data_IF_857299811348
#
_entry.id   IF_857299811348
#
_cell.length_a   1.000
_cell.length_b   1.000
_cell.length_c   1.000
_cell.angle_alpha   90.00
_cell.angle_beta   90.00
_cell.angle_gamma   90.00
#
_symmetry.space_group_name_H-M   'P 1'
#
loop_
_entity.id
_entity.type
_entity.pdbx_description
1 polymer ?
#
# COMPACT_ATOMS: atom_id res chain seq x y z
N UNK A 1 25.68 23.69 19.39
CA UNK A 1 24.88 22.78 19.62
C UNK A 1 24.55 21.95 18.87
N UNK A 2 24.81 20.21 19.36
CA UNK A 2 24.95 18.68 18.39
C UNK A 2 23.33 18.92 18.85
N UNK A 3 22.60 19.33 17.51
CA UNK A 3 21.13 18.60 17.61
C UNK A 3 21.09 17.23 17.43
N UNK A 4 20.64 16.64 18.72
CA UNK A 4 20.24 14.94 18.68
C UNK A 4 18.90 15.25 17.72
N UNK A 5 19.20 13.87 17.16
CA UNK A 5 17.46 13.49 16.66
C UNK A 5 16.42 13.29 17.33
N UNK A 6 14.90 13.61 17.28
CA UNK A 6 14.19 13.18 18.04
C UNK A 6 13.55 11.81 17.56
N UNK A 7 13.24 11.10 18.76
CA UNK A 7 13.12 9.97 18.73
C UNK A 7 11.87 9.48 17.32
N UNK A 8 12.09 8.60 16.79
CA UNK A 8 11.39 8.38 15.12
C UNK A 8 10.28 7.94 16.09
N UNK A 9 8.78 8.42 15.51
CA UNK A 9 7.32 8.38 15.75
C UNK A 9 7.14 6.85 15.57
N UNK A 10 6.61 6.41 15.80
CA UNK A 10 5.82 5.16 15.29
C UNK A 10 4.76 5.33 13.98
N UNK A 11 5.76 4.69 13.06
CA UNK A 11 5.11 4.62 11.72
C UNK A 11 4.76 3.08 10.71
N UNK A 12 3.37 2.99 10.70
CA UNK A 12 3.17 1.87 9.78
C UNK A 12 4.06 1.53 8.97
N UNK A 13 4.19 0.11 8.42
CA UNK A 13 5.00 -0.12 7.31
C UNK A 13 4.38 0.62 5.92
N UNK A 14 3.12 0.80 5.77
CA UNK A 14 2.32 1.57 4.52
C UNK A 14 3.16 3.28 4.58
N UNK A 15 3.03 3.68 5.85
CA UNK A 15 3.71 4.99 5.92
C UNK A 15 5.29 5.19 5.63
N UNK A 16 5.73 3.95 6.36
CA UNK A 16 7.47 4.07 6.26
C UNK A 16 7.84 3.43 4.56
N UNK A 17 6.85 2.96 3.56
CA UNK A 17 6.88 2.53 2.02
C UNK A 17 6.90 4.27 1.35
N UNK A 18 6.22 5.16 2.10
CA UNK A 18 5.76 6.33 1.58
C UNK A 18 6.79 7.05 1.37
N UNK A 19 7.56 7.20 2.91
CA UNK A 19 8.05 8.08 3.00
C UNK A 19 9.58 8.04 2.74
N UNK A 20 9.76 6.63 2.39
CA UNK A 20 10.94 5.94 1.51
C UNK A 20 10.84 6.34 0.29
N UNK A 21 9.72 6.32 -0.99
CA UNK A 21 8.83 7.16 -2.20
C UNK A 21 9.28 8.46 -1.98
N UNK A 22 9.25 9.48 -1.33
CA UNK A 22 9.64 10.48 -1.28
C UNK A 22 10.86 10.92 -1.28
N UNK A 23 11.63 10.45 -0.26
CA UNK A 23 12.65 10.42 0.09
C UNK A 23 13.63 9.86 -1.63
N UNK A 24 13.72 8.80 -2.27
CA UNK A 24 14.03 8.27 -3.69
C UNK A 24 13.85 9.75 -4.71
N UNK A 25 12.67 10.12 -4.51
CA UNK A 25 12.22 11.12 -5.24
C UNK A 25 13.35 12.49 -5.55
N UNK A 26 13.34 12.43 -4.30
CA UNK A 26 13.81 13.77 -3.56
C UNK A 26 15.67 13.31 -4.40
N UNK A 27 16.25 12.60 -3.83
CA UNK A 27 17.68 11.67 -4.32
C UNK A 27 17.93 11.30 -6.19
N UNK A 28 16.81 11.35 -6.50
CA UNK A 28 16.57 11.04 -7.66
C UNK A 28 17.19 12.48 -9.12
N UNK A 29 16.16 13.00 -8.30
CA UNK A 29 15.92 14.44 -8.80
C UNK A 29 16.90 15.10 -8.71
N UNK A 30 17.80 14.97 -7.69
CA UNK A 30 18.75 15.91 -7.17
C UNK A 30 19.96 14.93 -8.13
N UNK A 31 20.11 13.95 -8.45
CA UNK A 31 21.18 13.63 -9.12
C UNK A 31 21.01 13.43 -10.65
N UNK A 32 19.40 13.63 -11.07
CA UNK A 32 19.15 14.53 -12.58
C UNK A 32 19.74 15.81 -12.74
N UNK A 33 19.86 16.89 -11.54
CA UNK A 33 20.73 17.82 -11.56
C UNK A 33 22.26 18.17 -11.38
N UNK A 34 22.99 16.33 -11.34
CA UNK A 34 24.37 16.32 -11.20
C UNK A 34 24.67 17.20 -9.81
N UNK A 35 23.78 17.77 -8.84
CA UNK A 35 24.14 18.20 -7.66
C UNK A 35 24.43 16.99 -6.70
N UNK A 36 25.87 16.97 -6.33
CA UNK A 36 25.91 16.32 -5.58
C UNK A 36 25.51 16.37 -3.72
N UNK A 37 25.31 15.12 -2.96
CA UNK A 37 25.04 15.28 -1.51
C UNK A 37 25.57 16.53 -0.58
N UNK A 38 26.33 16.58 -0.55
CA UNK A 38 27.19 18.11 0.07
C UNK A 38 26.60 19.48 -0.41
N UNK A 39 26.81 19.57 -1.78
CA UNK A 39 26.45 21.14 -1.94
C UNK A 39 24.61 21.06 -1.97
N UNK A 40 24.11 19.98 -2.27
CA UNK A 40 22.69 20.28 -1.87
C UNK A 40 22.35 20.49 0.24
N UNK A 41 22.74 19.42 0.60
CA UNK A 41 22.98 19.86 1.97
C UNK A 41 23.13 20.94 2.83
N UNK A 42 24.26 21.33 2.17
CA UNK A 42 24.77 23.08 2.73
C UNK A 42 23.45 24.10 1.90
N UNK A 43 23.06 23.83 1.09
CA UNK A 43 22.22 24.68 -0.13
C UNK A 43 21.04 24.33 1.03
N UNK A 44 20.61 23.13 1.26
CA UNK A 44 19.18 23.42 2.17
C UNK A 44 19.53 24.04 4.05
N UNK A 45 20.64 24.18 4.33
CA UNK A 45 21.20 24.44 5.58
C UNK A 45 20.80 23.20 6.72
N UNK A 46 21.34 21.95 5.90
CA UNK A 46 20.83 20.85 6.38
C UNK A 46 22.51 19.88 6.84
N UNK A 47 22.40 19.02 7.76
CA UNK A 47 23.64 18.43 7.81
C UNK A 47 23.71 17.16 6.75
N UNK A 48 24.94 16.79 6.13
CA UNK A 48 25.19 15.49 5.45
C UNK A 48 24.37 14.37 5.54
N UNK A 49 24.25 14.23 7.17
CA UNK A 49 23.67 12.92 7.64
C UNK A 49 22.45 13.43 7.54
N UNK A 50 21.74 14.42 7.59
CA UNK A 50 20.42 14.56 7.49
C UNK A 50 19.64 14.64 5.94
N UNK A 51 20.59 14.88 5.10
CA UNK A 51 19.86 14.76 3.94
C UNK A 51 20.37 13.02 3.37
N UNK A 52 21.15 12.69 4.01
CA UNK A 52 21.23 11.14 3.85
C UNK A 52 19.88 10.51 4.61
N UNK A 53 19.20 10.78 5.72
CA UNK A 53 18.45 10.38 6.43
C UNK A 53 16.85 10.54 5.47
N UNK A 54 16.96 11.80 4.76
CA UNK A 54 16.02 12.13 4.25
C UNK A 54 15.83 11.42 2.65
N UNK A 55 16.91 11.24 2.49
CA UNK A 55 16.93 10.45 0.87
C UNK A 55 16.20 8.72 1.54
N UNK A 56 16.65 8.25 2.61
CA UNK A 56 16.17 7.14 3.06
C UNK A 56 14.74 6.98 3.66
N UNK A 57 14.36 8.48 3.66
CA UNK A 57 12.98 8.36 4.10
C UNK A 57 12.54 8.09 5.46
N UNK A 58 13.47 8.64 6.27
CA UNK A 58 13.20 8.31 7.95
C UNK A 58 12.35 9.11 8.44
N UNK A 59 11.70 8.54 9.59
CA UNK A 59 10.57 9.29 9.25
C UNK A 59 10.84 10.31 11.14
N UNK A 60 12.07 10.20 11.79
CA UNK A 60 12.77 11.40 13.15
C UNK A 60 13.28 12.39 11.96
N UNK A 61 12.93 12.65 10.98
CA UNK A 61 13.26 13.67 10.14
C UNK A 61 12.35 14.82 10.28
N UNK A 62 12.19 16.35 10.20
CA UNK A 62 11.34 17.28 10.68
C UNK A 62 10.89 17.46 9.24
N UNK A 63 9.31 17.45 9.51
CA UNK A 63 8.65 17.88 7.96
C UNK A 63 9.67 19.04 6.74
N UNK A 64 9.81 20.34 7.95
CA UNK A 64 10.73 21.70 7.61
C UNK A 64 12.09 20.78 6.89
N UNK A 65 12.81 19.98 7.21
CA UNK A 65 13.95 19.67 6.66
C UNK A 65 13.68 19.19 5.38
N UNK A 66 12.60 18.36 4.88
CA UNK A 66 12.39 17.82 3.62
C UNK A 66 11.63 18.94 2.80
N UNK A 67 10.78 20.05 3.55
CA UNK A 67 10.50 21.27 2.63
C UNK A 67 12.35 21.75 2.13
N UNK A 68 12.62 22.12 2.48
CA UNK A 68 14.14 23.03 2.74
C UNK A 68 14.82 22.11 1.70
N UNK A 69 15.31 20.97 1.42
CA UNK A 69 15.54 19.69 0.65
C UNK A 69 14.97 19.85 -0.78
N UNK A 70 13.73 19.98 -0.40
CA UNK A 70 13.04 20.31 -1.69
C UNK A 70 13.02 21.47 -2.47
N UNK A 71 13.23 22.69 -1.80
CA UNK A 71 13.36 24.19 -2.21
C UNK A 71 15.15 24.85 -2.69
N UNK A 72 15.58 23.62 -2.04
CA UNK A 72 17.17 23.69 -2.37
C UNK A 72 17.11 22.98 -3.91
N UNK A 73 16.22 21.88 -4.50
CA UNK A 73 16.10 21.17 -5.70
C UNK A 73 15.04 21.93 -6.43
N UNK A 74 14.72 22.90 -6.24
CA UNK A 74 13.48 23.63 -7.22
C UNK A 74 12.29 22.99 -6.93
N UNK A 75 12.21 22.40 -6.08
CA UNK A 75 10.75 21.65 -5.73
C UNK A 75 9.83 22.22 -4.52
N UNK A 76 8.18 21.84 -4.74
CA UNK A 76 7.38 22.52 -4.02
C UNK A 76 6.63 20.72 -3.85
N UNK A 77 7.13 20.72 -2.30
CA UNK A 77 6.43 20.00 -1.35
C UNK A 77 4.95 19.68 -1.13
N UNK A 78 4.55 19.41 -1.86
CA UNK A 78 2.54 19.18 -1.61
C UNK A 78 2.48 17.91 -1.06
N UNK A 79 1.59 17.77 -0.45
CA UNK A 79 0.91 16.42 0.94
C UNK A 79 -0.42 16.25 0.25
N UNK A 80 -0.78 15.80 -0.23
CA UNK A 80 -2.15 15.76 -0.80
C UNK A 80 -2.97 14.79 0.55
N UNK A 81 -4.11 15.50 1.10
CA UNK A 81 -4.91 14.55 2.00
C UNK A 81 -6.18 14.01 1.38
N UNK A 82 -5.79 13.17 0.88
CA UNK A 82 -6.98 11.90 0.39
C UNK A 82 -7.52 11.24 1.37
N UNK A 83 -8.83 10.98 1.73
CA UNK A 83 -9.74 10.41 2.48
C UNK A 83 -9.45 9.16 2.28
N UNK A 84 -8.82 8.39 3.55
CA UNK A 84 -9.14 7.26 3.59
C UNK A 84 -10.46 6.70 2.98
N UNK A 85 -11.27 6.11 2.09
CA UNK A 85 -12.08 5.78 1.66
C UNK A 85 -12.20 4.10 2.36
N UNK A 86 -12.77 3.82 3.58
CA UNK A 86 -13.53 3.29 4.36
C UNK A 86 -14.94 2.69 2.86
N UNK A 87 -13.96 2.00 1.97
CA UNK A 87 -14.91 1.58 0.69
C UNK A 87 -16.08 0.58 1.40
N UNK A 88 -17.06 0.83 1.33
CA UNK A 88 -17.87 -0.19 1.79
C UNK A 88 -16.90 -2.06 1.26
N UNK A 89 -16.81 -3.09 2.35
CA UNK A 89 -16.21 -3.86 1.63
C UNK A 89 -16.60 -4.66 0.53
N UNK A 90 -16.01 -4.64 -0.94
CA UNK A 90 -16.07 -4.47 -2.15
C UNK A 90 -16.94 -6.01 -2.12
N UNK A 91 -18.05 -5.84 -2.51
CA UNK A 91 -19.19 -6.82 -2.54
C UNK A 91 -19.28 -7.66 -4.10
N UNK A 92 -19.58 -9.03 -3.81
CA UNK A 92 -20.18 -9.85 -4.90
C UNK A 92 -21.51 -10.62 -4.55
N UNK A 93 -21.85 -10.63 -5.90
CA UNK A 93 -23.72 -10.79 -5.71
C UNK A 93 -23.20 -12.60 -5.63
N UNK A 94 -24.23 -13.05 -4.71
CA UNK A 94 -23.94 -15.01 -4.70
C UNK A 94 -24.27 -16.01 -6.63
N UNK A 95 -25.46 -15.18 -7.03
CA UNK A 95 -25.14 -15.58 -8.09
C UNK A 95 -24.62 -15.47 -9.66
N UNK A 96 -23.58 -14.43 -9.35
CA UNK A 96 -22.44 -14.07 -10.36
C UNK A 96 -21.60 -15.29 -10.60
N UNK A 97 -21.66 -16.33 -9.87
CA UNK A 97 -20.25 -17.76 -9.78
C UNK A 97 -21.30 -19.42 -9.60
N UNK A 98 -21.26 -19.75 -10.35
CA UNK A 98 -21.76 -20.91 -10.12
C UNK A 98 -21.09 -22.18 -8.81
N UNK A 99 -20.05 -21.55 -8.55
CA UNK A 99 -19.46 -22.80 -7.36
C UNK A 99 -19.67 -21.49 -6.61
N UNK A 100 -19.71 -20.44 -6.14
CA UNK A 100 -20.13 -19.38 -5.01
C UNK A 100 -21.59 -19.92 -4.55
N UNK A 101 -22.19 -19.79 -5.68
CA UNK A 101 -23.93 -20.32 -5.78
C UNK A 101 -24.22 -21.81 -5.23
N UNK A 102 -23.31 -22.38 -5.35
CA UNK A 102 -23.52 -24.45 -4.57
C UNK A 102 -22.70 -23.96 -3.44
N UNK A 103 -22.02 -23.30 -2.90
CA UNK A 103 -21.77 -23.29 -1.85
C UNK A 103 -22.40 -22.21 -1.32
N UNK A 104 -23.16 -21.63 -1.20
CA UNK A 104 -24.17 -20.66 -0.31
C UNK A 104 -25.92 -20.90 -0.52
N UNK A 105 -25.48 -22.56 -0.56
CA UNK A 105 -27.03 -23.01 -0.84
C UNK A 105 -28.02 -22.59 0.10
N UNK A 106 -27.43 -21.98 1.46
CA UNK A 106 -28.72 -21.22 2.07
C UNK A 106 -28.97 -19.74 1.72
N UNK A 107 -28.14 -19.25 0.61
CA UNK A 107 -28.60 -17.36 0.83
C UNK A 107 -29.39 -17.90 -0.93
N UNK A 108 -29.83 -16.43 -1.78
CA UNK A 108 -30.59 -16.12 -2.44
C UNK A 108 -29.61 -16.02 -3.38
N UNK A 109 -30.12 -16.33 -4.61
CA UNK A 109 -28.75 -16.28 -5.74
C UNK A 109 -28.88 -14.35 -5.91
N UNK A 110 -29.75 -13.23 -5.49
CA UNK A 110 -29.64 -11.68 -5.65
C UNK A 110 -29.17 -11.42 -4.41
N UNK A 111 -28.85 -12.12 -3.42
CA UNK A 111 -27.66 -11.92 -2.12
C UNK A 111 -26.39 -11.14 -2.37
N UNK A 112 -26.23 -9.96 -2.13
CA UNK A 112 -24.56 -9.49 -1.89
C UNK A 112 -23.97 -10.13 -0.42
N UNK A 113 -23.16 -10.51 -0.86
CA UNK A 113 -21.91 -11.06 0.41
C UNK A 113 -20.21 -10.06 0.02
N UNK A 114 -19.91 -9.93 1.21
CA UNK A 114 -18.76 -9.23 0.71
C UNK A 114 -17.67 -10.40 0.40
N UNK A 115 -16.35 -9.90 -0.40
CA UNK A 115 -15.43 -10.48 -0.97
C UNK A 115 -14.91 -11.66 0.22
N UNK A 116 -14.63 -11.27 1.40
CA UNK A 116 -14.08 -12.00 2.76
C UNK A 116 -15.21 -12.71 3.04
N UNK A 117 -16.55 -12.33 2.46
CA UNK A 117 -16.97 -13.72 2.93
C UNK A 117 -17.69 -14.61 1.69
N UNK A 118 -17.26 -14.17 0.87
CA UNK A 118 -17.01 -15.10 -0.32
C UNK A 118 -16.33 -16.31 -0.55
N UNK A 119 -14.67 -15.39 0.03
CA UNK A 119 -13.67 -16.31 0.75
C UNK A 119 -13.42 -17.58 1.10
N UNK A 120 -14.21 -16.97 2.76
CA UNK A 120 -14.92 -17.96 3.85
C UNK A 120 -15.97 -19.12 3.28
N UNK A 121 -16.55 -18.72 2.11
CA UNK A 121 -17.29 -19.86 1.43
C UNK A 121 -16.73 -20.88 0.79
N UNK A 122 -15.66 -20.42 0.22
CA UNK A 122 -14.69 -21.08 -1.19
C UNK A 122 -13.78 -22.20 0.20
N UNK A 123 -13.33 -21.41 1.00
CA UNK A 123 -12.33 -22.03 1.97
C UNK A 123 -13.36 -23.34 2.65
N UNK A 124 -14.82 -22.90 3.07
CA UNK A 124 -15.11 -23.99 4.11
C UNK A 124 -15.98 -25.54 3.15
N UNK A 125 -16.05 -24.82 1.93
CA UNK A 125 -16.73 -25.55 0.63
C UNK A 125 -15.85 -26.25 -0.12
N UNK A 126 -14.81 -25.61 -0.27
CA UNK A 126 -13.38 -26.67 -1.14
C UNK A 126 -13.17 -27.68 -1.06
N UNK A 127 -13.77 -28.41 -1.12
CA UNK A 127 -13.53 -30.22 -1.22
C UNK A 127 -15.08 -30.59 -1.29
N UNK A 128 -15.49 -30.20 -1.47
CA UNK A 128 -17.37 -30.15 -1.95
C UNK A 128 -17.33 -29.45 -3.37
N UNK A 129 -16.69 -28.59 -3.62
CA UNK A 129 -16.87 -27.39 -4.97
C UNK A 129 -16.35 -28.60 -6.27
N UNK A 130 -17.07 -29.09 -7.40
CA UNK A 130 -16.44 -29.55 -8.32
C UNK A 130 -15.40 -28.34 -9.25
N UNK A 131 -14.51 -28.72 -9.10
CA UNK A 131 -13.69 -27.86 -9.81
C UNK A 131 -13.48 -28.03 -10.88
N UNK A 132 -14.48 -29.47 -11.72
CA UNK A 132 -14.37 -29.19 -13.61
C UNK A 132 -15.27 -27.86 -14.20
N UNK A 133 -16.46 -28.03 -13.46
CA UNK A 133 -17.57 -26.77 -13.75
C UNK A 133 -16.90 -24.86 -13.33
N UNK A 134 -16.17 -24.73 -12.68
CA UNK A 134 -15.66 -23.51 -12.69
C UNK A 134 -14.98 -23.00 -13.86
N UNK A 135 -15.98 -21.87 -13.89
CA UNK A 135 -15.51 -20.97 -15.16
C UNK A 135 -13.93 -20.34 -14.98
N UNK A 136 -13.48 -19.51 -16.43
CA UNK A 136 -12.09 -19.27 -15.98
C UNK A 136 -12.44 -17.53 -15.13
N UNK A 137 -13.44 -17.30 -15.48
CA UNK A 137 -13.73 -15.87 -14.42
C UNK A 137 -13.84 -16.36 -13.11
N UNK A 138 -14.57 -17.81 -12.60
CA UNK A 138 -14.76 -17.69 -11.45
C UNK A 138 -13.58 -18.14 -10.51
N UNK A 139 -12.53 -18.88 -11.42
CA UNK A 139 -10.82 -19.20 -11.13
C UNK A 139 -10.36 -17.73 -10.98
N UNK A 140 -10.13 -16.81 -11.62
CA UNK A 140 -9.85 -15.81 -11.66
C UNK A 140 -10.17 -14.82 -10.51
N UNK A 141 -11.65 -15.01 -10.34
CA UNK A 141 -11.99 -14.57 -9.09
C UNK A 141 -11.57 -15.23 -7.69
N UNK A 142 -11.27 -15.96 -7.49
CA UNK A 142 -10.81 -16.64 -6.56
C UNK A 142 -9.54 -16.70 -6.19
N UNK A 143 -8.74 -16.77 -7.22
CA UNK A 143 -7.08 -16.29 -6.87
C UNK A 143 -7.05 -15.10 -6.97
N UNK A 144 -8.10 -14.15 -6.86
CA UNK A 144 -8.13 -12.56 -6.33
C UNK A 144 -8.35 -13.07 -5.32
N UNK A 145 -9.24 -13.23 -4.79
CA UNK A 145 -9.40 -13.55 -3.43
C UNK A 145 -8.63 -14.03 -2.70
N UNK A 146 -7.93 -15.36 -2.82
CA UNK A 146 -6.61 -15.78 -2.41
C UNK A 146 -5.81 -14.39 -1.94
N UNK A 147 -5.02 -14.50 -3.09
CA UNK A 147 -3.86 -13.06 -3.63
C UNK A 147 -4.01 -11.94 -2.41
N UNK A 148 -5.86 -11.16 -2.07
CA UNK A 148 -5.85 -10.17 -1.25
C UNK A 148 -5.88 -10.42 0.31
N UNK A 149 -6.78 -11.68 0.34
CA UNK A 149 -7.11 -11.74 1.54
C UNK A 149 -6.21 -12.98 2.58
N UNK A 150 -5.92 -14.07 1.64
CA UNK A 150 -5.09 -15.06 2.15
C UNK A 150 -3.53 -15.21 2.07
N UNK A 151 -2.60 -14.34 1.43
CA UNK A 151 -1.52 -14.11 1.17
C UNK A 151 -1.43 -14.93 -0.13
N UNK A 152 -2.48 -15.46 -1.14
CA UNK A 152 -2.02 -15.95 -2.12
C UNK A 152 -2.22 -17.54 -2.17
N UNK A 153 -2.86 -18.05 -1.38
CA UNK A 153 -3.32 -19.79 -1.15
C UNK A 153 -4.47 -19.96 -0.46
N UNK A 154 -5.57 -20.47 -1.15
CA UNK A 154 -7.03 -20.92 -0.44
C UNK A 154 -6.36 -21.66 0.59
N UNK A 155 -6.51 -21.65 2.37
CA UNK A 155 -6.18 -22.18 3.45
C UNK A 155 -7.24 -23.44 3.46
N UNK A 156 -7.27 -24.35 2.64
CA UNK A 156 -7.93 -25.95 2.68
C UNK A 156 -7.50 -27.07 2.42
#
# INVERSE_FOLDING_TARGET
MRCMPAPSPYTSPEQEADLRRLGSRLRDHRKALGVTAVACAESAGVSRVTLHRIEAGNPSVTIGAYCNVAAALGLHLVVPVVERTTGEPPTVTVGDYPGLRALAWQTDAGTTVTEAQALNLYERGWRHLDQAVLTDRERAFIQHLADTYSHGALLV
#
